data_IF_783903727144
#
_entry.id   IF_783903727144
#
_cell.length_a   1.000
_cell.length_b   1.000
_cell.length_c   1.000
_cell.angle_alpha   90.00
_cell.angle_beta   90.00
_cell.angle_gamma   90.00
#
_symmetry.space_group_name_H-M   'P 1'
#
loop_
_entity.id
_entity.type
_entity.pdbx_description
1 polymer ?
#
# COMPACT_ATOMS: atom_id res chain seq x y z
N UNK A 1 -19.32 14.86 21.58
CA UNK A 1 -18.84 14.25 21.16
C UNK A 1 -17.37 14.28 20.83
N UNK A 2 -16.70 13.72 21.29
CA UNK A 2 -15.00 13.45 20.56
C UNK A 2 -15.19 12.38 19.31
N UNK A 3 -14.95 13.24 18.17
CA UNK A 3 -14.71 12.59 17.29
C UNK A 3 -13.41 12.13 17.22
N UNK A 4 -13.49 10.38 17.04
CA UNK A 4 -12.80 9.18 16.92
C UNK A 4 -11.94 9.51 15.96
N UNK A 5 -11.20 10.81 16.00
CA UNK A 5 -9.95 11.32 15.27
C UNK A 5 -8.70 10.44 14.64
N UNK A 6 -8.71 10.51 13.43
CA UNK A 6 -8.66 9.50 12.30
C UNK A 6 -7.27 8.75 12.56
N UNK A 7 -6.50 9.57 13.69
CA UNK A 7 -5.12 8.88 14.43
C UNK A 7 -5.24 7.78 15.25
N UNK A 8 -6.61 7.92 16.02
CA UNK A 8 -7.22 6.11 16.62
C UNK A 8 -7.86 5.25 15.84
N UNK A 9 -8.33 5.68 14.67
CA UNK A 9 -8.81 4.67 13.39
C UNK A 9 -8.09 3.86 12.47
N UNK A 10 -7.28 5.24 12.48
CA UNK A 10 -5.69 4.81 11.63
C UNK A 10 -4.74 3.29 11.61
N UNK A 11 -4.65 2.89 12.91
CA UNK A 11 -3.41 2.31 12.81
C UNK A 11 -4.41 0.82 13.13
N UNK A 12 -5.78 0.71 13.03
CA UNK A 12 -6.75 -0.49 13.02
C UNK A 12 -7.23 -0.70 11.73
N UNK A 13 -7.21 0.43 10.54
CA UNK A 13 -7.37 0.38 9.59
C UNK A 13 -6.36 -0.17 8.47
N UNK A 14 -4.88 -0.07 9.16
CA UNK A 14 -3.86 -0.45 8.77
C UNK A 14 -3.67 -1.58 8.81
N UNK A 15 -3.99 -2.09 9.96
CA UNK A 15 -3.80 -3.69 10.37
C UNK A 15 -5.32 -4.17 9.64
N UNK A 16 -5.81 -3.90 9.22
CA UNK A 16 -7.22 -4.99 8.21
C UNK A 16 -6.74 -4.55 6.92
N UNK A 17 -6.19 -3.90 6.80
CA UNK A 17 -5.51 -3.55 5.03
C UNK A 17 -4.35 -4.26 4.95
N UNK A 18 -3.63 -4.21 5.89
CA UNK A 18 -2.21 -5.19 5.74
C UNK A 18 -2.67 -6.92 6.10
N UNK A 19 -3.76 -7.55 7.28
CA UNK A 19 -4.28 -8.64 7.06
C UNK A 19 -4.72 -8.98 5.95
N UNK A 20 -5.52 -8.31 4.97
CA UNK A 20 -5.95 -8.55 3.47
C UNK A 20 -4.95 -8.90 3.06
N UNK A 21 -4.09 -7.95 2.32
CA UNK A 21 -3.21 -7.90 1.77
C UNK A 21 -2.42 -9.06 1.75
N UNK A 22 -2.24 -10.31 3.46
CA UNK A 22 -1.36 -10.88 3.47
C UNK A 22 -1.75 -12.53 3.09
N UNK A 23 -3.32 -12.17 3.82
CA UNK A 23 -4.35 -13.35 2.79
C UNK A 23 -4.36 -13.39 1.34
N UNK A 24 -4.91 -12.12 1.03
CA UNK A 24 -4.62 -12.57 -0.58
C UNK A 24 -3.45 -12.46 -1.49
N UNK A 25 -2.37 -11.89 -0.83
CA UNK A 25 -1.11 -12.73 -1.40
C UNK A 25 -0.81 -14.00 -1.10
N UNK A 26 -1.26 -14.58 0.41
CA UNK A 26 -0.95 -16.04 0.32
C UNK A 26 -2.13 -16.60 -0.64
N UNK A 27 -3.07 -16.27 -0.58
CA UNK A 27 -4.48 -17.24 -1.37
C UNK A 27 -3.65 -17.29 -2.98
N UNK A 28 -3.69 -16.17 -3.45
CA UNK A 28 -3.19 -15.82 -4.75
C UNK A 28 -1.94 -16.81 -5.44
N UNK A 29 -0.57 -17.01 -4.17
CA UNK A 29 0.44 -17.57 -4.44
C UNK A 29 0.13 -18.96 -4.34
N UNK A 30 -0.56 -19.88 -3.33
CA UNK A 30 -0.85 -20.68 -3.32
C UNK A 30 -2.34 -21.51 -4.26
N UNK A 31 -2.81 -20.07 -4.76
CA UNK A 31 -3.53 -20.74 -6.27
C UNK A 31 -2.69 -20.90 -7.40
N UNK A 32 -1.53 -20.46 -7.84
CA UNK A 32 -0.95 -20.38 -8.64
C UNK A 32 0.34 -21.35 -8.52
N UNK A 33 0.98 -22.07 -7.45
CA UNK A 33 2.24 -22.61 -7.17
C UNK A 33 2.19 -23.96 -6.43
N UNK A 34 0.14 -24.37 -5.84
CA UNK A 34 0.06 -24.98 -5.20
C UNK A 34 0.66 -25.39 -3.47
N UNK A 35 1.90 -24.33 -3.43
CA UNK A 35 2.27 -24.10 -2.24
C UNK A 35 2.14 -22.70 -1.31
N UNK A 36 2.37 -22.65 -0.28
CA UNK A 36 2.88 -21.76 0.42
C UNK A 36 3.69 -20.91 0.20
N UNK A 37 3.58 -19.60 0.30
CA UNK A 37 4.63 -18.82 0.27
C UNK A 37 5.70 -18.97 1.30
N UNK A 38 6.97 -18.86 0.78
CA UNK A 38 8.08 -19.25 1.43
C UNK A 38 8.07 -18.07 2.47
N UNK A 39 7.69 -18.38 3.82
CA UNK A 39 8.37 -17.18 4.90
C UNK A 39 9.76 -17.06 5.50
N UNK A 40 10.03 -15.07 5.89
CA UNK A 40 11.41 -15.02 5.91
C UNK A 40 11.89 -16.14 7.31
N UNK A 41 11.19 -16.25 8.37
CA UNK A 41 11.29 -16.96 9.33
C UNK A 41 11.73 -18.98 9.10
N UNK A 42 11.24 -18.62 7.97
CA UNK A 42 11.13 -20.27 7.40
C UNK A 42 13.00 -21.16 7.36
N UNK A 43 13.57 -21.52 8.15
CA UNK A 43 14.80 -22.33 8.02
C UNK A 43 15.02 -23.30 7.01
N UNK A 44 13.63 -23.76 6.92
CA UNK A 44 13.49 -25.61 6.37
C UNK A 44 13.44 -25.47 4.77
N UNK A 45 13.53 -23.98 4.22
CA UNK A 45 13.28 -23.61 3.04
C UNK A 45 14.96 -22.59 2.41
N UNK A 46 15.65 -22.81 1.23
CA UNK A 46 16.63 -22.45 0.59
C UNK A 46 16.28 -20.94 1.07
N UNK A 47 17.93 -20.48 1.07
CA UNK A 47 18.08 -19.56 1.10
C UNK A 47 17.32 -18.24 0.32
N UNK A 48 18.04 -19.10 -0.88
CA UNK A 48 17.51 -18.31 -2.60
C UNK A 48 16.29 -18.53 -2.66
N UNK A 49 15.20 -19.21 -2.53
CA UNK A 49 13.78 -19.00 -2.87
C UNK A 49 13.22 -18.36 -1.44
N UNK A 50 13.63 -17.85 -0.35
CA UNK A 50 13.31 -16.53 0.64
C UNK A 50 13.57 -14.93 -0.28
N UNK A 51 15.11 -15.13 -0.87
CA UNK A 51 15.48 -14.21 -1.45
C UNK A 51 14.73 -13.66 -2.69
N UNK A 52 14.35 -14.46 -3.38
CA UNK A 52 13.55 -14.57 -4.90
C UNK A 52 12.05 -14.21 -4.40
N UNK A 53 11.70 -14.38 -2.96
CA UNK A 53 10.59 -13.91 -2.71
C UNK A 53 10.16 -12.73 -2.21
N UNK A 54 11.34 -12.45 -1.55
CA UNK A 54 11.30 -11.16 -1.03
C UNK A 54 11.70 -9.88 -1.99
N UNK A 55 12.77 -10.15 -3.34
CA UNK A 55 12.61 -9.37 -3.94
C UNK A 55 11.25 -9.09 -4.89
N UNK A 56 10.51 -10.43 -5.16
CA UNK A 56 9.12 -10.31 -6.22
C UNK A 56 7.96 -9.26 -4.92
N UNK A 57 8.44 -9.64 -3.87
CA UNK A 57 7.59 -8.93 -2.88
C UNK A 57 8.14 -7.10 -3.36
N UNK A 58 9.14 -6.77 -2.67
CA UNK A 58 10.05 -5.19 -2.92
C UNK A 58 9.15 -4.85 -3.83
N UNK A 59 9.48 -5.78 -5.21
CA UNK A 59 8.85 -5.08 -6.69
C UNK A 59 7.59 -4.48 -6.65
N UNK A 60 6.69 -5.80 -6.26
CA UNK A 60 5.44 -5.22 -6.05
C UNK A 60 4.83 -4.16 -5.00
N UNK A 61 6.16 -3.70 -3.76
CA UNK A 61 5.74 -3.07 -3.09
C UNK A 61 5.70 -1.83 -3.83
N UNK A 62 7.17 -1.65 -4.79
CA UNK A 62 7.81 -0.45 -4.95
C UNK A 62 6.66 0.27 -5.99
N UNK A 63 5.86 -0.78 -6.90
CA UNK A 63 4.82 -0.71 -8.45
C UNK A 63 3.48 0.08 -7.55
N UNK A 64 3.22 -0.15 -5.96
CA UNK A 64 1.85 0.20 -5.21
C UNK A 64 2.19 1.35 -4.83
N UNK A 65 3.72 1.91 -4.28
CA UNK A 65 3.89 3.06 -4.11
C UNK A 65 4.14 4.18 -5.43
N UNK A 66 4.52 3.90 -6.51
CA UNK A 66 4.85 4.45 -7.20
C UNK A 66 3.14 4.89 -7.73
N UNK A 67 2.44 3.62 -7.76
CA UNK A 67 0.98 4.21 -8.04
C UNK A 67 0.48 5.39 -7.35
N UNK A 68 0.56 5.03 -6.03
CA UNK A 68 -0.08 5.79 -4.62
C UNK A 68 0.81 7.48 -4.98
N UNK A 69 2.24 7.16 -4.93
CA UNK A 69 2.36 9.03 -5.67
C UNK A 69 2.05 9.32 -6.62
N UNK A 70 1.87 8.63 -7.88
CA UNK A 70 1.66 8.99 -8.80
C UNK A 70 0.13 10.46 -8.97
N UNK A 71 -0.88 9.43 -8.30
CA UNK A 71 -2.23 9.78 -8.09
C UNK A 71 -2.42 10.70 -7.30
N UNK A 72 -1.48 10.86 -5.74
CA UNK A 72 -1.71 11.47 -4.59
C UNK A 72 -0.77 13.22 -5.48
N UNK A 73 0.51 12.72 -6.48
CA UNK A 73 0.08 14.36 -7.31
C UNK A 73 -0.45 14.73 -8.01
N UNK A 74 -1.19 13.74 -8.96
CA UNK A 74 -2.25 14.34 -9.61
C UNK A 74 -3.62 15.04 -9.20
N UNK A 75 -3.68 14.17 -8.16
CA UNK A 75 -5.02 15.32 -7.18
C UNK A 75 -4.40 16.34 -6.61
N UNK A 76 -3.22 16.48 -5.94
CA UNK A 76 -2.24 17.55 -5.48
C UNK A 76 -2.25 18.54 -6.34
N UNK A 77 -2.03 18.78 -7.43
CA UNK A 77 -1.70 19.19 -9.06
C UNK A 77 -3.24 19.61 -8.91
N UNK A 78 -4.35 19.38 -8.89
CA UNK A 78 -5.41 19.71 -9.04
C UNK A 78 -5.69 20.28 -8.30
N UNK A 79 -5.89 20.23 -6.61
CA UNK A 79 -5.98 21.31 -5.91
C UNK A 79 -5.32 22.85 -5.43
N UNK A 80 -4.03 22.60 -6.14
CA UNK A 80 -3.48 24.07 -6.14
C UNK A 80 -4.39 24.51 -6.99
N UNK A 81 -4.30 24.30 -8.07
CA UNK A 81 -5.33 25.30 -9.24
C UNK A 81 -6.51 25.94 -8.97
N UNK A 82 -7.01 24.96 -8.31
CA UNK A 82 -8.41 25.44 -7.67
C UNK A 82 -8.20 26.40 -6.89
N UNK A 83 -7.25 26.45 -5.60
CA UNK A 83 -7.09 27.30 -4.48
C UNK A 83 -6.67 28.71 -5.39
N UNK A 84 -5.99 28.19 -6.59
CA UNK A 84 -5.47 29.87 -6.85
C UNK A 84 -6.73 30.35 -7.68
N UNK A 85 -7.20 29.60 -8.51
CA UNK A 85 -8.65 30.50 -9.11
C UNK A 85 -9.62 31.13 -7.79
N UNK A 86 -9.97 30.52 -6.79
CA UNK A 86 -10.92 30.74 -6.11
C UNK A 86 -10.19 32.06 -4.98
N UNK A 87 -8.58 32.13 -4.84
CA UNK A 87 -8.39 33.67 -4.31
C UNK A 87 -8.25 34.64 -5.58
N UNK A 88 -8.24 34.14 -6.99
CA UNK A 88 -8.37 35.68 -8.00
C UNK A 88 -10.13 36.29 -7.61
N UNK A 89 -10.87 35.11 -7.67
CA UNK A 89 -12.39 35.66 -7.81
C UNK A 89 -12.79 36.09 -6.47
N UNK A 90 -11.82 36.51 -5.52
CA UNK A 90 -12.22 36.95 -3.90
C UNK A 90 -11.47 38.67 -4.11
N UNK A 91 -10.37 38.63 -4.78
CA UNK A 91 -9.69 39.80 -4.93
C UNK A 91 -9.52 40.65 -6.56
N UNK A 92 -10.81 40.12 -7.31
CA UNK A 92 -10.95 40.79 -8.10
C UNK A 92 -12.32 41.62 -8.19
#
# INVERSE_FOLDING_TARGET
MPVLTARTVAPFAAMGATWIARKGLSSAYARRTGHVPPKADDTEVSIVSVLAWALTTAVVSAAIEVIITRVAAEISDSQEVSSFGEQDAITG
#
